data_IF_938024107574
#
_entry.id   IF_938024107574
#
_cell.length_a   1.000
_cell.length_b   1.000
_cell.length_c   1.000
_cell.angle_alpha   90.00
_cell.angle_beta   90.00
_cell.angle_gamma   90.00
#
_symmetry.space_group_name_H-M   'P 1'
#
loop_
_entity.id
_entity.type
_entity.pdbx_description
1 polymer ?
#
# COMPACT_ATOMS: atom_id res chain seq x y z
N UNK A 1 8.42 3.28 22.02
CA UNK A 1 8.31 2.15 23.50
C UNK A 1 6.98 2.56 24.19
N UNK A 2 6.56 1.17 24.77
CA UNK A 2 5.12 1.65 24.97
C UNK A 2 5.03 0.81 26.62
N UNK A 3 4.47 1.06 27.50
CA UNK A 3 4.40 0.22 28.88
C UNK A 3 3.80 -0.44 28.94
N UNK A 4 2.70 -0.69 27.62
CA UNK A 4 1.62 -2.02 27.96
C UNK A 4 1.44 -1.81 26.74
N UNK A 5 1.77 -3.32 26.28
CA UNK A 5 1.17 -3.19 24.27
C UNK A 5 -0.54 -3.05 23.96
N UNK A 6 -0.85 -4.34 24.98
CA UNK A 6 -2.38 -4.41 24.62
C UNK A 6 -3.09 -3.21 24.89
N UNK A 7 -2.95 -2.25 26.04
CA UNK A 7 -3.10 -0.65 25.72
C UNK A 7 -2.75 0.17 24.90
N UNK A 8 -1.73 -0.10 24.21
CA UNK A 8 -1.18 0.65 23.02
C UNK A 8 -1.61 0.37 21.96
N UNK A 9 -1.89 -1.13 21.77
CA UNK A 9 -3.34 -1.15 20.62
C UNK A 9 -4.27 -0.65 20.56
N UNK A 10 -5.10 -0.85 21.57
CA UNK A 10 -6.18 -0.31 21.72
C UNK A 10 -6.36 1.35 20.87
N UNK A 11 -5.60 1.98 21.97
CA UNK A 11 -5.11 3.36 21.73
C UNK A 11 -5.06 3.73 20.08
N UNK A 12 -4.14 2.92 19.46
CA UNK A 12 -3.60 2.72 18.19
C UNK A 12 -4.95 2.64 17.22
N UNK A 13 -5.72 1.45 17.32
CA UNK A 13 -7.02 1.36 16.40
C UNK A 13 -8.15 2.81 16.98
N UNK A 14 -8.04 2.66 18.14
CA UNK A 14 -9.00 4.10 18.52
C UNK A 14 -8.68 5.74 17.67
N UNK A 15 -7.15 5.67 17.61
CA UNK A 15 -6.77 6.45 17.12
C UNK A 15 -6.97 6.75 15.43
N UNK A 16 -6.42 5.48 14.83
CA UNK A 16 -7.14 5.23 13.50
C UNK A 16 -8.44 5.22 12.78
N UNK A 17 -9.23 5.09 13.78
CA UNK A 17 -10.45 5.21 13.56
C UNK A 17 -11.17 6.15 13.27
N UNK A 18 -10.84 7.01 14.38
CA UNK A 18 -10.96 8.15 13.85
C UNK A 18 -10.60 8.95 13.08
N UNK A 19 -9.71 8.30 11.98
CA UNK A 19 -8.78 9.31 10.76
C UNK A 19 -9.84 8.41 9.18
N UNK A 20 -10.92 7.97 9.66
CA UNK A 20 -11.05 6.42 8.84
C UNK A 20 -10.03 5.28 8.43
N UNK A 21 -8.99 5.02 9.12
CA UNK A 21 -8.25 4.11 9.19
C UNK A 21 -8.72 2.64 9.53
N UNK A 22 -8.37 1.96 8.41
CA UNK A 22 -8.46 0.21 8.97
C UNK A 22 -6.94 -0.31 9.03
N UNK A 23 -7.22 -1.45 9.66
CA UNK A 23 -6.24 -2.77 10.19
C UNK A 23 -5.79 -3.86 8.85
N UNK A 24 -4.88 -3.59 8.38
CA UNK A 24 -4.60 -4.49 6.59
C UNK A 24 -3.77 -5.71 7.79
N UNK A 25 -3.43 -5.41 8.55
CA UNK A 25 -2.53 -6.33 9.73
C UNK A 25 -2.39 -6.52 10.65
N UNK A 26 -1.94 -7.70 11.78
CA UNK A 26 -1.97 -6.96 13.11
C UNK A 26 -0.83 -8.35 13.40
N UNK A 27 0.43 -8.00 14.11
CA UNK A 27 1.19 -9.35 14.61
C UNK A 27 1.41 -9.14 16.09
N UNK A 28 1.44 -9.97 17.22
CA UNK A 28 1.43 -9.53 18.31
C UNK A 28 2.44 -11.30 18.82
N UNK A 29 3.35 -10.75 19.30
CA UNK A 29 4.60 -11.49 20.02
C UNK A 29 5.06 -11.71 21.34
N UNK A 30 5.66 -12.69 21.83
CA UNK A 30 6.34 -12.42 22.89
C UNK A 30 7.70 -12.98 22.75
N UNK A 31 8.86 -12.66 23.31
CA UNK A 31 10.02 -12.74 23.22
C UNK A 31 10.58 -12.89 24.41
N UNK A 32 11.37 -14.35 25.05
CA UNK A 32 11.94 -14.64 26.66
C UNK A 32 13.53 -14.30 26.29
N UNK A 33 14.02 -13.35 26.59
CA UNK A 33 15.61 -13.33 26.63
C UNK A 33 16.03 -13.80 28.13
N UNK A 34 17.28 -14.68 28.24
CA UNK A 34 17.45 -15.70 28.94
C UNK A 34 16.94 -16.39 29.76
N UNK A 35 17.45 -17.44 30.46
CA UNK A 35 17.24 -18.65 31.27
C UNK A 35 17.17 -18.22 32.85
N UNK A 36 15.89 -18.79 33.47
CA UNK A 36 16.07 -17.89 34.85
C UNK A 36 14.79 -17.74 35.33
N UNK A 37 14.18 -17.73 36.47
CA UNK A 37 13.11 -17.97 37.67
C UNK A 37 13.18 -16.32 37.60
N UNK A 38 11.66 -15.60 36.90
CA UNK A 38 11.74 -14.17 37.36
C UNK A 38 11.99 -13.52 36.31
N UNK A 39 12.05 -14.26 35.08
CA UNK A 39 12.45 -13.21 33.52
C UNK A 39 10.65 -12.65 33.10
N UNK A 40 10.42 -11.88 32.83
CA UNK A 40 9.24 -11.47 32.15
C UNK A 40 9.40 -11.50 30.36
N UNK A 41 8.66 -12.30 29.41
CA UNK A 41 8.84 -11.80 28.47
C UNK A 41 8.58 -10.70 27.69
N UNK A 42 9.32 -10.27 27.14
CA UNK A 42 9.29 -9.10 26.20
C UNK A 42 8.19 -8.83 25.03
N UNK A 43 7.07 -8.34 25.15
CA UNK A 43 6.34 -8.13 24.16
C UNK A 43 6.12 -7.55 23.45
N UNK A 44 6.15 -7.81 21.54
CA UNK A 44 5.72 -6.62 20.28
C UNK A 44 4.73 -6.56 19.87
N UNK A 45 4.60 -5.63 19.47
CA UNK A 45 3.99 -6.23 18.26
C UNK A 45 3.46 -5.14 17.17
N UNK A 46 3.33 -5.59 15.64
CA UNK A 46 3.80 -5.28 14.96
C UNK A 46 2.17 -4.87 14.33
N UNK A 47 1.50 -3.69 13.97
CA UNK A 47 0.25 -3.01 13.27
C UNK A 47 0.49 -2.41 12.16
N UNK A 48 0.37 -3.06 10.74
CA UNK A 48 -0.09 -2.14 9.15
C UNK A 48 -1.58 -1.80 9.64
N UNK A 49 -1.22 -0.42 8.88
CA UNK A 49 -2.68 0.30 9.06
C UNK A 49 -2.91 0.94 7.48
N UNK A 50 -4.06 1.30 7.02
CA UNK A 50 -4.54 2.06 5.86
C UNK A 50 -5.34 3.18 6.55
N UNK A 51 -4.29 4.64 6.19
CA UNK A 51 -5.22 6.16 5.73
C UNK A 51 -5.38 6.18 5.40
N UNK A 52 -6.66 6.92 4.58
CA UNK A 52 -6.29 8.23 4.19
C UNK A 52 -5.33 9.32 3.77
N UNK A 53 -4.65 9.46 2.29
CA UNK A 53 -3.10 10.40 2.17
C UNK A 53 -3.57 11.66 3.10
N UNK A 54 -4.98 12.16 2.74
CA UNK A 54 -4.88 13.52 3.64
C UNK A 54 -4.90 13.59 4.96
N UNK A 55 -5.13 12.16 5.71
CA UNK A 55 -5.30 12.28 6.57
C UNK A 55 -4.07 11.77 7.50
N UNK A 56 -3.03 11.53 6.79
CA UNK A 56 -1.68 11.03 7.20
C UNK A 56 -1.36 11.78 8.25
N UNK A 57 -0.74 12.56 8.36
CA UNK A 57 0.02 13.76 8.94
C UNK A 57 -0.98 13.85 10.37
N UNK A 58 -2.03 14.13 10.35
CA UNK A 58 -2.74 14.24 11.63
C UNK A 58 -3.01 12.62 11.98
N UNK A 59 -2.99 11.82 11.74
CA UNK A 59 -3.16 10.58 12.37
C UNK A 59 -1.45 10.14 12.95
N UNK A 60 -0.84 10.28 12.12
CA UNK A 60 0.29 10.62 12.76
C UNK A 60 1.00 11.29 13.90
N UNK A 61 0.72 12.37 13.91
CA UNK A 61 0.73 13.46 15.00
C UNK A 61 -0.11 12.88 16.49
N UNK A 62 -1.60 12.60 15.99
CA UNK A 62 -1.89 10.93 17.12
C UNK A 62 -1.35 10.02 17.35
N UNK A 63 -0.77 9.48 17.07
CA UNK A 63 -0.05 8.19 17.11
C UNK A 63 1.44 8.96 18.04
N UNK A 64 1.55 9.65 18.15
CA UNK A 64 3.27 10.18 18.56
C UNK A 64 2.66 10.34 20.04
N UNK A 65 1.46 10.60 20.45
CA UNK A 65 0.67 10.55 21.93
C UNK A 65 0.95 9.37 22.47
N UNK A 66 0.70 8.48 22.13
CA UNK A 66 1.03 6.93 22.46
C UNK A 66 1.71 6.65 23.20
N UNK A 67 3.56 6.68 23.05
CA UNK A 67 4.27 6.43 23.44
C UNK A 67 5.77 7.02 23.03
N UNK A 68 6.86 6.79 23.18
CA UNK A 68 7.97 7.26 22.78
C UNK A 68 8.18 6.48 21.75
N UNK A 69 8.43 7.51 20.57
CA UNK A 69 9.12 7.23 19.15
C UNK A 69 10.85 7.04 19.43
N UNK A 70 10.80 5.62 19.18
CA UNK A 70 12.46 5.35 18.86
C UNK A 70 13.00 5.58 17.30
N UNK A 71 12.44 5.20 16.57
CA UNK A 71 12.53 5.60 15.53
C UNK A 71 11.14 5.56 14.29
N UNK A 72 11.32 6.33 13.23
CA UNK A 72 10.31 6.61 12.07
C UNK A 72 10.99 7.06 10.85
N UNK A 73 10.76 5.91 10.04
CA UNK A 73 10.89 6.08 8.47
C UNK A 73 9.72 6.39 7.98
N UNK A 74 10.33 7.16 6.82
CA UNK A 74 9.19 7.71 5.25
C UNK A 74 9.37 7.40 4.60
N UNK A 75 9.23 6.48 3.70
CA UNK A 75 9.43 6.38 2.24
C UNK A 75 8.11 6.69 1.33
N UNK A 76 8.46 7.66 0.93
CA UNK A 76 7.20 8.44 -0.03
C UNK A 76 7.67 7.70 -1.71
N UNK A 77 7.04 6.72 -1.83
CA UNK A 77 6.90 6.27 -3.47
C UNK A 77 6.27 7.56 -4.16
N UNK A 78 6.93 8.41 -5.01
CA UNK A 78 6.15 9.12 -6.08
C UNK A 78 5.36 8.73 -6.91
N UNK A 79 4.58 7.98 -6.73
CA UNK A 79 3.39 7.45 -7.51
C UNK A 79 2.52 8.35 -8.35
N UNK A 80 2.90 9.53 -8.36
CA UNK A 80 1.74 10.49 -8.96
C UNK A 80 2.46 10.71 -10.16
N UNK A 81 3.50 10.52 -10.84
CA UNK A 81 4.47 10.53 -12.36
C UNK A 81 3.69 9.88 -12.53
N UNK A 82 4.24 8.32 -11.70
CA UNK A 82 3.29 7.04 -12.78
C UNK A 82 2.04 6.77 -13.39
N UNK A 83 1.32 7.61 -12.29
CA UNK A 83 -0.42 7.71 -12.32
C UNK A 83 -0.48 8.74 -13.90
N UNK A 84 -0.20 9.70 -13.70
CA UNK A 84 -0.30 10.83 -14.59
C UNK A 84 0.33 9.81 -16.16
N UNK A 85 1.28 9.51 -15.72
CA UNK A 85 1.63 8.45 -17.61
C UNK A 85 0.32 7.81 -17.82
N UNK A 86 0.53 7.00 -16.94
CA UNK A 86 -0.81 5.64 -17.34
C UNK A 86 -2.02 6.03 -17.88
N UNK A 87 -2.22 7.11 -17.05
CA UNK A 87 -3.24 7.60 -17.49
C UNK A 87 -3.86 8.60 -18.99
N UNK A 88 -2.39 9.21 -19.16
CA UNK A 88 -2.07 9.54 -20.89
C UNK A 88 -2.24 8.19 -21.55
N UNK A 89 -1.77 6.85 -21.23
CA UNK A 89 -1.21 6.07 -22.05
C UNK A 89 -2.58 5.51 -22.43
N UNK A 90 -4.06 5.43 -21.19
CA UNK A 90 -4.61 4.92 -21.01
C UNK A 90 -6.16 5.57 -22.52
N UNK A 91 -5.76 7.41 -22.09
CA UNK A 91 -6.69 8.37 -23.15
C UNK A 91 -5.77 7.75 -24.94
N UNK A 92 -4.07 7.81 -25.16
CA UNK A 92 -3.97 7.55 -26.14
C UNK A 92 -4.64 5.51 -27.01
N UNK A 93 -4.69 4.85 -25.74
CA UNK A 93 -4.98 3.85 -26.11
C UNK A 93 -6.46 3.47 -26.75
N UNK A 94 -7.42 4.05 -25.64
CA UNK A 94 -9.17 4.40 -26.19
C UNK A 94 -9.24 4.86 -27.70
N UNK A 95 -8.20 6.04 -27.84
CA UNK A 95 -8.29 6.39 -29.03
C UNK A 95 -7.42 5.85 -30.24
N UNK A 96 -7.10 4.69 -30.06
CA UNK A 96 -5.83 4.26 -30.92
C UNK A 96 -7.39 2.77 -31.07
N UNK A 97 -7.80 2.46 -30.14
CA UNK A 97 -8.95 1.24 -29.95
C UNK A 97 -10.62 2.42 -31.15
N UNK A 98 -10.74 2.95 -30.82
CA UNK A 98 -11.65 3.95 -31.45
C UNK A 98 -11.72 3.59 -32.98
N UNK A 99 -10.08 4.48 -33.31
CA UNK A 99 -9.87 4.98 -34.81
C UNK A 99 -9.74 3.30 -35.90
N UNK A 100 -9.73 2.25 -35.16
CA UNK A 100 -9.34 0.87 -35.38
C UNK A 100 -10.95 0.04 -35.52
N UNK A 101 -11.94 0.41 -34.80
CA UNK A 101 -13.32 0.14 -35.05
C UNK A 101 -14.26 0.67 -36.00
N UNK A 102 -13.49 2.47 -36.50
CA UNK A 102 -14.21 2.99 -37.43
C UNK A 102 -13.42 2.55 -38.64
N UNK A 103 -12.70 2.01 -39.12
CA UNK A 103 -11.79 1.67 -39.85
C UNK A 103 -12.63 0.07 -40.23
N UNK A 104 -12.92 -0.42 -39.56
CA UNK A 104 -13.55 -1.67 -39.23
C UNK A 104 -15.13 -1.51 -40.07
N UNK A 105 -15.81 -0.37 -39.77
CA UNK A 105 -17.09 -0.23 -40.01
C UNK A 105 -17.34 0.29 -41.53
N UNK A 106 -15.76 0.67 -41.95
CA UNK A 106 -15.71 1.91 -43.51
C UNK A 106 -14.98 0.43 -44.32
N UNK A 107 -14.36 -0.42 -43.57
CA UNK A 107 -14.15 -1.47 -44.72
C UNK A 107 -14.87 -2.82 -45.39
N UNK A 108 -14.93 -2.62 -46.50
CA UNK A 108 -15.57 -3.64 -48.00
C UNK A 108 -14.54 -4.87 -47.90
N UNK A 109 -13.36 -4.94 -47.37
CA UNK A 109 -12.48 -6.58 -48.32
C UNK A 109 -12.55 -7.16 -46.73
N UNK A 110 -13.23 -8.79 -46.84
CA UNK A 110 -13.07 -8.95 -46.06
C UNK A 110 -11.62 -9.29 -45.54
N UNK A 111 -10.67 -9.69 -46.19
CA UNK A 111 -9.60 -10.16 -45.72
C UNK A 111 -8.48 -8.87 -44.58
N UNK A 112 -8.57 -7.31 -45.07
CA UNK A 112 -8.63 -6.21 -43.99
C UNK A 112 -9.17 -6.26 -42.89
N UNK A 113 -10.84 -6.75 -42.84
CA UNK A 113 -11.93 -6.59 -41.62
C UNK A 113 -11.10 -7.63 -40.99
N UNK A 114 -10.65 -9.00 -40.88
CA UNK A 114 -10.04 -10.12 -40.12
C UNK A 114 -8.87 -9.47 -39.76
N UNK A 115 -8.17 -8.89 -40.42
CA UNK A 115 -7.11 -8.38 -39.65
C UNK A 115 -6.87 -6.88 -38.76
N UNK A 116 -8.11 -6.26 -39.08
CA UNK A 116 -8.43 -5.20 -37.92
C UNK A 116 -9.39 -5.89 -36.86
N UNK A 117 -10.30 -7.02 -37.30
CA UNK A 117 -10.46 -7.37 -35.67
C UNK A 117 -9.57 -8.09 -34.87
N UNK A 118 -8.63 -8.50 -35.43
CA UNK A 118 -7.23 -9.07 -34.24
C UNK A 118 -6.74 -8.04 -33.80
N UNK A 119 -6.59 -6.75 -34.70
CA UNK A 119 -5.66 -6.04 -34.11
C UNK A 119 -6.20 -4.88 -33.13
N UNK A 120 -7.93 -5.07 -33.35
CA UNK A 120 -8.62 -4.33 -32.05
C UNK A 120 -9.04 -5.53 -31.38
N UNK A 121 -8.82 -6.63 -31.36
CA UNK A 121 -9.03 -7.73 -30.15
C UNK A 121 -7.29 -7.58 -28.87
N UNK A 122 -6.29 -7.16 -29.74
CA UNK A 122 -4.57 -6.86 -28.88
C UNK A 122 -5.02 -6.01 -28.48
N UNK A 123 -5.30 -4.73 -29.51
CA UNK A 123 -5.34 -3.62 -28.22
C UNK A 123 -6.35 -2.88 -27.25
N UNK A 124 -7.64 -4.11 -27.23
CA UNK A 124 -8.59 -3.76 -26.44
C UNK A 124 -8.09 -4.84 -24.95
N UNK A 125 -7.29 -5.74 -24.97
CA UNK A 125 -6.52 -6.60 -24.08
C UNK A 125 -5.49 -5.59 -23.48
N UNK A 126 -4.93 -5.17 -24.07
CA UNK A 126 -4.17 -4.04 -23.45
C UNK A 126 -4.35 -3.44 -22.97
N UNK A 127 -5.08 -2.69 -23.50
CA UNK A 127 -6.39 -1.21 -22.54
C UNK A 127 -6.69 -2.26 -21.44
N UNK A 128 -7.02 -2.95 -21.43
CA UNK A 128 -7.95 -3.73 -20.35
C UNK A 128 -6.85 -3.52 -19.07
N UNK A 129 -5.38 -4.00 -19.38
CA UNK A 129 -4.12 -3.88 -18.63
C UNK A 129 -3.94 -2.67 -18.15
N UNK A 130 -3.76 -1.49 -18.90
CA UNK A 130 -3.33 -0.27 -18.51
C UNK A 130 -4.30 0.30 -17.71
N UNK A 131 -5.73 0.01 -18.24
CA UNK A 131 -6.83 0.52 -17.24
C UNK A 131 -6.46 -0.25 -16.04
N UNK A 132 -6.14 -1.65 -15.62
CA UNK A 132 -5.91 -1.79 -14.55
C UNK A 132 -4.86 -1.65 -13.67
N UNK A 133 -4.07 -1.40 -14.16
CA UNK A 133 -2.71 -0.67 -13.63
C UNK A 133 -3.42 0.61 -13.20
N UNK A 134 -3.72 1.51 -14.07
CA UNK A 134 -4.46 2.92 -13.41
C UNK A 134 -5.35 2.84 -11.98
N UNK A 135 -6.28 2.13 -12.30
CA UNK A 135 -6.83 2.02 -10.89
C UNK A 135 -6.37 1.25 -9.95
N UNK A 136 -5.31 0.65 -10.03
CA UNK A 136 -4.07 0.74 -8.50
C UNK A 136 -4.07 1.87 -8.41
N UNK A 137 -3.03 2.23 -9.29
CA UNK A 137 -2.34 3.82 -8.76
C UNK A 137 -3.30 4.75 -8.15
N UNK A 138 -4.77 4.61 -8.61
CA UNK A 138 -5.53 5.47 -8.14
C UNK A 138 -5.52 4.89 -6.32
N UNK A 139 -5.64 3.81 -5.95
CA UNK A 139 -6.28 2.93 -4.81
C UNK A 139 -4.77 3.48 -4.01
N UNK A 140 -3.79 3.14 -4.69
CA UNK A 140 -2.30 3.84 -3.74
C UNK A 140 -2.15 4.87 -3.46
N UNK A 141 -2.39 5.76 -4.65
CA UNK A 141 -2.36 7.37 -4.43
C UNK A 141 -3.76 8.02 -3.30
N UNK A 142 -4.25 7.47 -3.04
CA UNK A 142 -6.00 7.53 -2.39
C UNK A 142 -5.78 7.36 -0.69
N UNK A 143 -4.47 6.14 -0.58
CA UNK A 143 -4.47 5.85 0.94
C UNK A 143 -2.96 5.40 1.19
N UNK A 144 -2.64 5.81 2.51
CA UNK A 144 -1.33 5.66 2.89
C UNK A 144 -0.79 4.51 4.06
N UNK A 145 -0.18 3.48 3.74
CA UNK A 145 0.02 2.54 5.06
C UNK A 145 0.87 3.12 5.76
N UNK A 146 0.65 2.65 6.97
CA UNK A 146 1.38 3.02 8.12
C UNK A 146 1.85 1.69 8.69
N UNK A 147 2.97 1.30 9.46
CA UNK A 147 3.37 0.57 9.92
C UNK A 147 3.84 0.74 11.40
N UNK A 148 3.62 0.25 12.54
CA UNK A 148 3.88 1.01 13.81
C UNK A 148 4.54 -0.46 14.48
N UNK A 149 5.36 -0.16 14.55
CA UNK A 149 6.09 -1.72 15.32
C UNK A 149 5.92 -0.55 17.12
N UNK A 150 5.24 -1.56 17.93
CA UNK A 150 5.35 -1.43 19.35
C UNK A 150 6.73 -2.62 20.14
N UNK A 151 6.93 -1.87 21.04
CA UNK A 151 8.05 -2.74 22.20
C UNK A 151 7.98 -2.68 23.72
N UNK A 152 8.20 -2.86 24.58
CA UNK A 152 8.13 -2.50 25.91
C UNK A 152 9.92 -2.33 25.62
N UNK A 153 10.76 -2.87 25.21
CA UNK A 153 11.88 -2.73 25.16
C UNK A 153 12.60 -2.06 24.19
N UNK A 154 13.78 -1.11 24.15
CA UNK A 154 14.21 -0.46 23.16
C UNK A 154 15.03 -0.91 22.55
N UNK A 155 15.74 -2.20 23.00
CA UNK A 155 16.77 -3.13 21.62
C UNK A 155 16.09 -3.72 20.52
N UNK A 156 14.95 -4.03 20.78
CA UNK A 156 14.24 -5.13 20.25
C UNK A 156 14.01 -4.33 18.57
N UNK A 157 13.81 -2.72 18.34
CA UNK A 157 13.68 -2.07 17.36
C UNK A 157 14.96 -2.63 16.41
N UNK A 158 16.14 -3.03 17.26
CA UNK A 158 17.13 -2.65 16.15
C UNK A 158 17.00 -3.87 15.54
N UNK A 159 16.28 -4.75 16.01
CA UNK A 159 16.40 -6.32 14.97
C UNK A 159 15.34 -6.31 14.18
N UNK A 160 14.15 -5.65 14.20
CA UNK A 160 13.09 -5.62 13.44
C UNK A 160 13.60 -4.90 12.23
N UNK A 161 14.19 -3.76 12.55
CA UNK A 161 14.69 -2.87 11.30
C UNK A 161 15.68 -3.20 10.22
N UNK A 162 16.57 -4.35 10.73
CA UNK A 162 17.28 -4.95 9.73
C UNK A 162 16.30 -5.82 8.54
N UNK A 163 17.03 -5.43 7.46
CA UNK A 163 16.85 -6.69 6.28
C UNK A 163 17.27 -7.89 6.53
N UNK A 164 16.45 -8.87 6.71
CA UNK A 164 17.21 -10.42 6.64
C UNK A 164 17.68 -10.51 5.14
N UNK A 165 19.14 -10.45 5.38
CA UNK A 165 19.81 -10.46 3.91
C UNK A 165 19.55 -12.11 4.06
N UNK A 166 18.52 -12.74 3.15
CA UNK A 166 18.50 -13.82 3.18
C UNK A 166 19.43 -14.43 1.85
N UNK A 167 19.83 -15.68 2.25
CA UNK A 167 20.66 -16.66 1.41
C UNK A 167 19.58 -17.11 -0.38
#
# INVERSE_FOLDING_TARGET
>A
QVKNIAQAMGQVRGVMAGFDGWTLSENVGSYVEGEGEGVTPDTYATVTMSVPADKLDPALDELQKIGEILDRRSTTQNVTAEFVDTAARVKAMERAVARIQDLIDQTKDIDQLVKLERELSTRQTELEGIQARLQELQRQTARSPITINLTTEPELVANLASPREGF
#
